data_IF_623381310410
#
_entry.id   IF_623381310410
#
_cell.length_a   1.000
_cell.length_b   1.000
_cell.length_c   1.000
_cell.angle_alpha   90.00
_cell.angle_beta   90.00
_cell.angle_gamma   90.00
#
_symmetry.space_group_name_H-M   'P 1'
#
loop_
_entity.id
_entity.type
_entity.pdbx_description
1 polymer ?
#
# COMPACT_ATOMS: atom_id res chain seq x y z
N UNK A 1 6.21 -3.34 -11.65
CA UNK A 1 4.78 -3.77 -11.90
C UNK A 1 4.14 -3.18 -10.74
N UNK A 2 2.59 -3.40 -10.26
CA UNK A 2 1.67 -2.49 -9.49
C UNK A 2 2.04 -3.02 -8.00
N UNK A 3 2.12 -4.40 -7.65
CA UNK A 3 2.07 -4.72 -6.45
C UNK A 3 3.70 -4.70 -6.02
N UNK A 4 4.64 -4.68 -6.87
CA UNK A 4 6.11 -3.72 -6.22
C UNK A 4 6.47 -2.40 -6.08
N UNK A 5 5.57 -1.76 -7.03
CA UNK A 5 5.13 -0.42 -6.35
C UNK A 5 4.60 -0.23 -5.35
N UNK A 6 3.76 -1.15 -5.05
CA UNK A 6 2.94 -1.05 -3.60
C UNK A 6 3.41 -1.32 -2.58
N UNK A 7 4.44 -2.28 -2.36
CA UNK A 7 5.11 -3.04 -1.33
C UNK A 7 6.56 -2.10 -1.22
N UNK A 8 7.14 -1.34 -2.09
CA UNK A 8 7.78 -0.34 -2.11
C UNK A 8 7.68 0.67 -1.61
N UNK A 9 6.69 1.52 -1.82
CA UNK A 9 5.84 2.50 -0.97
C UNK A 9 5.45 2.27 0.64
N UNK A 10 4.88 1.22 0.72
CA UNK A 10 4.26 1.25 2.22
C UNK A 10 6.13 0.02 3.37
N UNK A 11 7.34 -0.05 2.17
CA UNK A 11 8.57 -0.38 2.84
C UNK A 11 9.15 1.58 3.23
N UNK A 12 9.04 2.48 2.59
CA UNK A 12 9.52 3.65 2.42
C UNK A 12 9.37 4.36 3.66
N UNK A 13 7.45 4.04 4.34
CA UNK A 13 6.89 4.28 5.30
C UNK A 13 7.16 3.64 6.41
N UNK A 14 7.96 2.75 6.45
CA UNK A 14 8.48 1.59 7.24
C UNK A 14 7.10 1.11 7.91
N UNK A 15 6.35 0.76 6.83
CA UNK A 15 4.65 -0.47 7.23
C UNK A 15 4.78 -1.53 7.02
N UNK A 16 4.99 -2.43 8.32
CA UNK A 16 4.86 -3.45 7.95
C UNK A 16 3.79 -4.52 7.58
N UNK A 17 3.96 -5.17 6.88
CA UNK A 17 2.50 -5.81 6.25
C UNK A 17 3.13 -7.64 6.66
N UNK A 18 2.01 -7.64 7.76
CA UNK A 18 1.19 -9.17 8.26
C UNK A 18 0.73 -10.55 7.11
N UNK A 19 -0.18 -9.80 6.28
CA UNK A 19 -0.48 -11.07 5.52
C UNK A 19 -1.21 -9.70 4.19
N UNK A 20 -0.60 -11.07 2.99
CA UNK A 20 -1.08 -10.61 1.42
C UNK A 20 -2.11 -11.33 0.64
N UNK A 21 -2.76 -10.90 0.78
CA UNK A 21 -4.01 -11.59 -0.38
C UNK A 21 -4.43 -10.31 -1.86
N UNK A 22 -4.11 -11.75 -2.81
CA UNK A 22 -3.84 -11.19 -4.29
C UNK A 22 -5.29 -11.55 -5.09
N UNK A 23 -5.81 -10.60 -6.00
CA UNK A 23 -6.33 -11.57 -7.15
C UNK A 23 -6.41 -10.78 -8.30
N UNK A 24 -6.56 -11.11 -9.58
CA UNK A 24 -6.42 -11.05 -10.83
C UNK A 24 -6.05 -9.31 -10.78
N UNK A 25 -6.92 -8.48 -10.61
CA UNK A 25 -7.34 -6.73 -10.77
C UNK A 25 -7.09 -6.77 -9.10
N UNK A 26 -6.72 -7.20 -8.27
CA UNK A 26 -6.59 -6.42 -6.64
C UNK A 26 -6.01 -7.28 -5.98
N UNK A 27 -5.05 -6.20 -5.06
CA UNK A 27 -4.27 -6.41 -3.62
C UNK A 27 -4.81 -5.79 -2.60
N UNK A 28 -4.63 -6.77 -1.46
CA UNK A 28 -5.16 -6.59 -0.22
C UNK A 28 -4.28 -7.09 1.19
N UNK A 29 -3.51 -6.17 1.82
CA UNK A 29 -2.82 -6.47 2.51
C UNK A 29 -3.13 -5.51 3.92
N UNK A 30 -2.76 -6.47 5.19
CA UNK A 30 -3.25 -6.47 6.72
C UNK A 30 -1.94 -5.86 7.04
N UNK A 31 -1.92 -4.57 7.71
CA UNK A 31 -1.54 -3.69 8.28
C UNK A 31 -1.83 -3.32 9.68
N UNK A 32 -0.66 -2.90 10.52
CA UNK A 32 -1.50 -2.21 11.76
C UNK A 32 -1.72 -1.66 11.70
N UNK A 33 -2.92 -1.03 12.32
CA UNK A 33 -3.84 -0.39 12.74
C UNK A 33 -3.37 1.43 12.71
N UNK A 34 -2.30 1.25 13.54
CA UNK A 34 -1.40 2.36 14.01
C UNK A 34 -1.17 3.31 12.64
N UNK A 35 -1.05 2.22 11.63
CA UNK A 35 -0.24 2.65 9.96
C UNK A 35 -0.74 3.13 9.33
N UNK A 36 -2.16 2.84 9.43
CA UNK A 36 -3.48 3.09 8.20
C UNK A 36 -3.38 4.29 7.47
N UNK A 37 -3.08 5.76 8.23
CA UNK A 37 -3.31 6.89 7.91
C UNK A 37 -1.99 7.07 7.18
N UNK A 38 -0.95 6.70 7.39
CA UNK A 38 0.00 6.92 6.55
C UNK A 38 -0.05 5.67 5.26
N UNK A 39 -0.40 4.20 5.57
CA UNK A 39 -0.52 3.29 4.55
C UNK A 39 -1.25 4.02 3.54
N UNK A 40 -2.30 4.59 3.30
CA UNK A 40 -3.29 4.90 2.45
C UNK A 40 -2.41 6.72 1.83
N UNK A 41 -2.12 7.49 2.82
CA UNK A 41 -1.44 8.30 1.91
C UNK A 41 -0.44 8.28 0.91
N UNK A 42 0.62 7.40 1.37
CA UNK A 42 1.45 6.82 0.88
C UNK A 42 1.50 6.38 -0.63
N UNK A 43 0.31 5.07 -0.59
CA UNK A 43 -0.19 5.10 -1.72
C UNK A 43 -1.17 5.52 -2.08
N UNK A 44 -1.82 6.66 -2.09
CA UNK A 44 -2.29 8.19 -3.10
C UNK A 44 -1.34 8.35 -3.63
N UNK A 45 -0.62 8.95 -2.95
CA UNK A 45 0.36 9.76 -3.43
C UNK A 45 1.52 8.52 -4.63
N UNK A 46 1.72 7.46 -4.09
CA UNK A 46 2.73 6.60 -4.63
C UNK A 46 1.95 6.01 -6.15
N UNK A 47 0.32 6.28 -6.43
CA UNK A 47 -0.54 5.87 -7.52
C UNK A 47 -1.10 7.28 -8.04
N UNK A 48 -0.67 8.49 -8.02
CA UNK A 48 -1.41 9.54 -8.12
C UNK A 48 -2.69 9.73 -8.12
N UNK A 49 -3.71 8.69 -7.63
CA UNK A 49 -5.28 8.81 -7.54
C UNK A 49 -6.18 10.67 -6.80
N UNK A 50 -5.12 11.36 -6.62
CA UNK A 50 -6.08 12.54 -5.87
C UNK A 50 -5.87 13.73 -7.37
N UNK A 51 -4.95 13.50 -8.62
CA UNK A 51 -4.84 13.85 -9.80
C UNK A 51 -6.08 13.24 -10.92
N UNK A 52 -7.26 12.15 -10.35
CA UNK A 52 -8.27 11.93 -10.91
C UNK A 52 -9.56 12.78 -10.91
#
# INVERSE_FOLDING_TARGET
GVAARMFAALAAENVNIKVITTSEIKISVLIDRKYMELAVQALHDTFELEKA
#
